data_IF_949921145483
#
_entry.id   IF_949921145483
#
_cell.length_a   1.000
_cell.length_b   1.000
_cell.length_c   1.000
_cell.angle_alpha   90.00
_cell.angle_beta   90.00
_cell.angle_gamma   90.00
#
_symmetry.space_group_name_H-M   'P 1'
#
loop_
_entity.id
_entity.type
_entity.pdbx_description
1 polymer ?
#
# COMPACT_ATOMS: atom_id res chain seq x y z
N UNK A 1 -4.18 -11.54 3.66
CA UNK A 1 -3.53 -10.03 2.19
C UNK A 1 -2.85 -9.97 2.23
N UNK A 2 -1.59 -9.80 1.47
CA UNK A 2 -0.25 -9.34 1.01
C UNK A 2 0.18 -8.17 0.48
N UNK A 3 0.85 -7.68 1.14
CA UNK A 3 1.78 -5.96 0.04
C UNK A 3 2.56 -6.87 -0.93
N UNK A 4 2.72 -6.07 -1.77
CA UNK A 4 4.19 -6.71 -2.86
C UNK A 4 4.32 -5.39 -3.77
N UNK A 5 5.91 -4.74 -3.76
CA UNK A 5 6.48 -4.08 -4.35
C UNK A 5 6.22 -4.33 -5.81
N UNK A 6 5.86 -3.08 -6.72
CA UNK A 6 5.54 -3.18 -8.06
C UNK A 6 5.90 -1.90 -8.71
N UNK A 7 6.36 -1.51 -10.42
CA UNK A 7 6.94 -0.45 -10.39
C UNK A 7 6.03 0.58 -10.01
N UNK A 8 6.57 1.85 -9.30
CA UNK A 8 5.90 2.97 -8.58
C UNK A 8 5.10 2.91 -7.47
N UNK A 9 5.14 1.33 -7.12
CA UNK A 9 4.18 1.52 -5.32
C UNK A 9 4.13 0.29 -4.85
N UNK A 10 3.07 0.15 -4.63
CA UNK A 10 2.84 -1.31 -3.98
C UNK A 10 1.10 -1.89 -4.26
N UNK A 11 1.20 -3.09 -4.85
CA UNK A 11 -0.06 -3.96 -4.71
C UNK A 11 -0.61 -4.74 -3.26
N UNK A 12 -1.72 -4.43 -3.21
CA UNK A 12 -2.20 -5.59 -1.95
C UNK A 12 -3.19 -6.45 -2.66
N UNK A 13 -2.92 -7.63 -2.17
CA UNK A 13 -4.24 -9.13 -2.76
C UNK A 13 -4.43 -9.76 -1.88
N UNK A 14 -5.30 -10.02 -2.30
CA UNK A 14 -6.51 -10.71 -0.69
C UNK A 14 -5.73 -12.46 -1.48
N UNK A 15 -6.59 -13.42 -0.62
CA UNK A 15 -5.64 -14.78 -0.33
C UNK A 15 -6.02 -15.81 -1.55
N UNK A 16 -6.89 -15.36 -2.31
CA UNK A 16 -6.75 -15.56 -3.80
C UNK A 16 -6.02 -14.80 -4.92
N UNK A 17 -5.36 -14.27 -4.66
CA UNK A 17 -4.74 -13.44 -5.73
C UNK A 17 -5.31 -12.15 -6.59
N UNK A 18 -6.61 -11.47 -6.06
CA UNK A 18 -7.06 -10.53 -6.41
C UNK A 18 -6.63 -9.51 -5.93
N UNK A 19 -6.24 -8.30 -6.60
CA UNK A 19 -5.94 -6.87 -6.06
C UNK A 19 -7.06 -6.49 -5.86
N UNK A 20 -6.56 -5.86 -4.34
CA UNK A 20 -7.18 -5.05 -3.52
C UNK A 20 -7.26 -3.48 -3.59
N UNK A 21 -5.79 -3.14 -3.92
CA UNK A 21 -5.39 -1.66 -3.70
C UNK A 21 -3.95 -2.05 -4.28
N UNK A 22 -4.10 -0.62 -4.96
CA UNK A 22 -2.86 -0.03 -5.67
C UNK A 22 -2.04 1.28 -4.62
N UNK A 23 -1.13 1.07 -4.11
CA UNK A 23 -0.67 2.26 -3.41
C UNK A 23 0.60 2.86 -4.80
N UNK A 24 0.47 4.24 -5.00
CA UNK A 24 1.76 4.88 -5.83
C UNK A 24 2.40 5.60 -4.42
N UNK A 25 3.48 5.44 -4.64
CA UNK A 25 4.28 6.56 -4.10
C UNK A 25 5.59 7.55 -5.31
N UNK A 26 6.39 7.98 -4.81
CA UNK A 26 7.92 8.65 -5.02
C UNK A 26 9.01 8.07 -4.68
N UNK A 27 9.88 8.39 -5.41
CA UNK A 27 11.30 7.50 -5.22
C UNK A 27 11.69 8.74 -3.55
N UNK A 28 11.62 10.12 -4.27
CA UNK A 28 11.85 11.00 -3.16
C UNK A 28 11.17 11.94 -2.78
N UNK A 29 10.96 12.51 -1.28
CA UNK A 29 10.12 13.42 -0.86
C UNK A 29 9.74 14.80 -1.96
N UNK A 30 11.07 15.07 -2.83
CA UNK A 30 10.71 16.36 -3.23
C UNK A 30 10.16 15.58 -4.61
N UNK A 31 10.08 14.75 -5.25
CA UNK A 31 9.16 14.29 -6.03
C UNK A 31 7.38 14.05 -5.38
N UNK A 32 7.42 13.99 -4.26
CA UNK A 32 6.30 13.33 -3.65
C UNK A 32 5.68 14.54 -3.56
N UNK A 33 6.06 15.87 -2.91
CA UNK A 33 5.76 17.04 -2.92
C UNK A 33 5.20 17.65 -4.16
N UNK A 34 6.23 17.62 -5.24
CA UNK A 34 5.90 17.95 -6.33
C UNK A 34 4.75 17.21 -7.28
N UNK A 35 4.33 16.05 -7.23
CA UNK A 35 3.42 15.10 -7.51
C UNK A 35 2.04 15.33 -6.75
N UNK A 36 2.32 15.57 -5.76
CA UNK A 36 1.09 15.53 -4.29
C UNK A 36 0.48 14.67 -4.10
N UNK A 37 2.20 13.41 -4.14
CA UNK A 37 1.34 11.90 -3.73
C UNK A 37 2.26 11.47 -2.75
N UNK A 38 2.42 10.29 -2.29
CA UNK A 38 3.03 9.96 -0.83
C UNK A 38 4.46 9.51 -1.31
N UNK A 39 5.74 9.41 -0.90
CA UNK A 39 7.03 8.47 -0.91
C UNK A 39 6.53 7.61 -0.60
N UNK A 40 7.60 6.44 -1.68
CA UNK A 40 7.88 4.88 -1.64
C UNK A 40 7.23 4.72 0.05
N UNK A 41 8.08 5.20 1.18
CA UNK A 41 8.32 4.77 2.29
C UNK A 41 6.70 4.92 3.07
N UNK A 42 6.56 5.71 2.73
CA UNK A 42 4.68 6.09 3.00
C UNK A 42 3.92 4.89 2.32
N UNK A 43 3.72 4.86 1.16
CA UNK A 43 3.05 3.96 -0.07
C UNK A 43 3.13 2.81 0.98
N UNK A 44 4.59 2.69 1.57
CA UNK A 44 4.48 0.84 2.08
C UNK A 44 3.97 0.58 3.06
N UNK A 45 3.91 1.44 3.89
CA UNK A 45 3.25 1.72 5.03
C UNK A 45 1.38 1.75 4.84
N UNK A 46 1.28 2.51 4.19
CA UNK A 46 -0.29 2.44 3.77
C UNK A 46 -0.84 1.06 3.29
N UNK A 47 -0.04 0.23 2.68
CA UNK A 47 0.24 -1.04 1.89
C UNK A 47 0.26 -2.24 3.21
N UNK A 48 1.18 -2.16 3.86
CA UNK A 48 1.11 -2.80 4.99
C UNK A 48 -0.04 -2.24 5.67
N UNK A 49 -0.64 -1.55 6.00
CA UNK A 49 -2.07 -1.50 6.83
C UNK A 49 -3.36 -2.09 6.26
N UNK A 50 -3.27 -1.98 5.18
CA UNK A 50 -4.30 -2.21 3.78
C UNK A 50 -4.16 -4.14 3.88
N UNK A 51 -2.91 -4.74 4.28
CA UNK A 51 -2.64 -5.63 4.40
C UNK A 51 -2.77 -6.57 5.62
N UNK A 52 -3.25 -5.58 6.65
CA UNK A 52 -3.63 -6.29 8.24
C UNK A 52 -5.56 -5.83 8.42
N UNK A 53 -6.18 -5.18 7.48
CA UNK A 53 -7.43 -5.23 7.62
C UNK A 53 -8.17 -6.25 7.55
N UNK A 54 -7.97 -7.40 7.18
CA UNK A 54 -9.02 -8.72 7.44
C UNK A 54 -8.43 -8.76 9.00
N UNK A 55 -7.61 -8.64 9.49
CA UNK A 55 -7.52 -9.49 10.45
C UNK A 55 -7.76 -8.45 11.94
N UNK A 56 -7.95 -7.09 11.58
CA UNK A 56 -8.25 -6.16 12.43
C UNK A 56 -9.71 -5.96 12.51
N UNK A 57 -9.93 -6.32 11.23
CA UNK A 57 -11.82 -5.91 11.16
C UNK A 57 -12.27 -7.51 11.85
N UNK A 58 -11.22 -7.80 11.67
CA UNK A 58 -11.72 -9.68 12.36
C UNK A 58 -11.98 -9.23 14.18
N UNK A 59 -10.80 -8.78 14.88
CA UNK A 59 -10.71 -8.19 15.74
C UNK A 59 -11.99 -7.38 16.26
N UNK A 60 -12.51 -6.25 15.22
CA UNK A 60 -13.35 -5.28 15.90
C UNK A 60 -14.54 -6.25 15.68
N UNK A 61 -14.59 -6.95 15.41
CA UNK A 61 -16.09 -7.74 15.88
C UNK A 61 -16.20 -8.67 17.05
#
# INVERSE_FOLDING_TARGET
>A
MARREISGGYVVRDANGFAVAYVYGRSTEDEAITAKQMTMDEARRVASNIAKLPEMLKRGN
#
